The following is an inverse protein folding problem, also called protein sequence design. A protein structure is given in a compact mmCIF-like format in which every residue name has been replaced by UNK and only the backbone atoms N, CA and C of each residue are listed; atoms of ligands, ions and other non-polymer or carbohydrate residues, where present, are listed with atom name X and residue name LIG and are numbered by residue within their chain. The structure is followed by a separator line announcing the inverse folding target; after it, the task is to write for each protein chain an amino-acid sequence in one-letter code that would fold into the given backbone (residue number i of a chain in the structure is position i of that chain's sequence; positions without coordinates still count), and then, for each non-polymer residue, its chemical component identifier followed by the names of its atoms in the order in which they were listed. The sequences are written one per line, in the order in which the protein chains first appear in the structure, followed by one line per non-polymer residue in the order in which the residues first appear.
data_IF_225005701572
#
_entry.id   IF_225005701572
#
_cell.length_a   1.000
_cell.length_b   1.000
_cell.length_c   1.000
_cell.angle_alpha   90.00
_cell.angle_beta   90.00
_cell.angle_gamma   90.00
#
_symmetry.space_group_name_H-M   'P 1'
#
loop_
_entity.id
_entity.type
_entity.pdbx_description
1 polymer ?
#
# COMPACT_ATOMS: atom_id res chain seq x y z
N UNK A 1 -19.13 -12.01 42.99
CA UNK A 1 -18.70 -11.79 42.04
C UNK A 1 -18.89 -12.46 40.75
N UNK A 2 -19.86 -11.34 40.02
CA UNK A 2 -20.34 -11.68 38.71
C UNK A 2 -19.43 -11.89 37.55
N UNK A 3 -18.64 -13.18 37.36
CA UNK A 3 -17.63 -13.33 35.97
C UNK A 3 -18.47 -12.66 34.80
N UNK A 4 -17.78 -11.34 34.46
CA UNK A 4 -18.53 -10.98 32.92
C UNK A 4 -17.72 -11.46 31.70
N UNK A 5 -18.42 -12.16 31.48
CA UNK A 5 -17.99 -12.51 29.84
C UNK A 5 -18.03 -11.61 29.30
N UNK A 6 -16.56 -11.55 28.32
CA UNK A 6 -16.15 -10.08 27.36
C UNK A 6 -18.17 -11.14 26.15
N UNK A 7 -18.55 -10.08 26.18
CA UNK A 7 -19.17 -10.16 25.05
C UNK A 7 -19.05 -10.51 23.62
N UNK A 8 -19.25 -10.79 22.40
CA UNK A 8 -19.35 -11.67 21.31
C UNK A 8 -18.21 -10.81 20.49
N UNK A 9 -17.03 -10.72 20.30
CA UNK A 9 -16.30 -9.90 19.61
C UNK A 9 -16.79 -9.88 17.80
N UNK A 10 -17.29 -8.70 17.51
CA UNK A 10 -17.78 -8.05 16.20
C UNK A 10 -17.61 -9.66 14.98
N UNK A 11 -17.99 -10.60 14.40
CA UNK A 11 -17.26 -11.30 13.39
C UNK A 11 -18.28 -11.09 12.18
N UNK A 12 -17.49 -10.36 11.41
CA UNK A 12 -18.04 -10.20 10.32
C UNK A 12 -18.52 -11.24 9.81
N UNK A 13 -20.04 -11.71 8.78
CA UNK A 13 -20.29 -12.76 8.43
C UNK A 13 -19.40 -13.42 7.38
N UNK A 14 -19.58 -14.84 7.01
CA UNK A 14 -18.88 -15.51 5.81
C UNK A 14 -18.90 -14.71 4.41
N UNK A 15 -19.90 -14.29 3.74
CA UNK A 15 -20.10 -13.54 3.11
C UNK A 15 -19.67 -12.05 2.63
N UNK A 16 -19.36 -11.28 3.76
CA UNK A 16 -19.12 -10.02 4.28
C UNK A 16 -17.52 -9.84 3.60
N UNK A 17 -16.96 -11.26 4.53
CA UNK A 17 -15.69 -11.45 4.65
C UNK A 17 -15.22 -11.73 3.25
N UNK A 18 -15.50 -12.93 2.43
CA UNK A 18 -15.49 -12.79 1.25
C UNK A 18 -14.96 -11.79 0.57
N UNK A 19 -16.38 -11.13 0.04
CA UNK A 19 -16.65 -9.53 -0.06
C UNK A 19 -15.03 -9.06 0.08
N UNK A 20 -14.64 -8.19 1.23
CA UNK A 20 -14.02 -7.56 1.35
C UNK A 20 -12.13 -8.05 1.25
N UNK A 21 -11.96 -9.26 1.41
CA UNK A 21 -10.94 -10.09 0.67
C UNK A 21 -10.81 -10.19 -0.70
N UNK A 22 -11.92 -10.16 -1.76
CA UNK A 22 -11.42 -9.77 -2.95
C UNK A 22 -11.54 -8.64 -3.45
N UNK A 23 -11.96 -7.40 -2.67
CA UNK A 23 -11.80 -6.00 -2.83
C UNK A 23 -10.36 -5.43 -2.49
N UNK A 24 -9.99 -6.58 -1.29
CA UNK A 24 -8.54 -6.12 -0.21
C UNK A 24 -7.93 -6.65 -1.40
N UNK A 25 -7.52 -7.77 -2.10
CA UNK A 25 -6.81 -8.51 -2.94
C UNK A 25 -6.37 -7.73 -4.28
N UNK A 26 -7.96 -7.51 -4.91
CA UNK A 26 -7.79 -6.17 -6.15
C UNK A 26 -7.13 -4.92 -5.92
N UNK A 27 -7.51 -3.79 -4.89
CA UNK A 27 -7.38 -2.90 -4.27
C UNK A 27 -5.46 -2.86 -4.16
N UNK A 28 -5.47 -4.04 -3.31
CA UNK A 28 -3.75 -4.39 -3.53
C UNK A 28 -2.89 -4.67 -4.71
N UNK A 29 -3.45 -5.41 -5.74
CA UNK A 29 -2.95 -5.83 -6.87
C UNK A 29 -3.09 -4.51 -7.76
N UNK A 30 -3.77 -3.65 -7.74
CA UNK A 30 -4.04 -2.43 -8.73
C UNK A 30 -3.37 -1.84 -8.09
N UNK A 31 -3.07 -1.50 -6.69
CA UNK A 31 -1.39 -0.48 -6.21
C UNK A 31 -0.85 -1.22 -6.62
N UNK A 32 0.13 -2.20 -6.62
CA UNK A 32 1.18 -2.61 -7.18
C UNK A 32 1.14 -2.17 -8.82
N UNK A 33 0.15 -2.75 -9.60
CA UNK A 33 0.45 -2.02 -11.13
C UNK A 33 0.55 -0.95 -11.15
N UNK A 34 -0.17 -0.01 -10.23
CA UNK A 34 0.06 1.38 -10.69
C UNK A 34 1.50 2.07 -9.97
N UNK A 35 2.57 1.43 -9.06
CA UNK A 35 3.75 1.86 -8.75
C UNK A 35 4.75 1.36 -9.91
N UNK A 36 3.98 0.19 -10.93
CA UNK A 36 5.10 -0.39 -11.41
C UNK A 36 5.21 0.53 -12.84
N UNK A 37 3.77 0.71 -13.00
CA UNK A 37 3.64 1.97 -14.15
C UNK A 37 4.09 3.14 -13.53
N UNK A 38 3.71 3.76 -12.61
CA UNK A 38 4.37 5.22 -12.52
C UNK A 38 5.82 4.65 -12.46
N UNK A 39 6.60 4.21 -11.39
CA UNK A 39 8.16 3.60 -12.18
C UNK A 39 8.45 3.37 -13.87
N UNK A 40 8.20 2.80 -14.28
CA UNK A 40 8.16 2.26 -15.93
C UNK A 40 8.01 3.72 -16.42
N UNK A 41 7.33 5.18 -16.35
CA UNK A 41 6.97 6.53 -16.69
C UNK A 41 8.19 7.31 -16.52
N UNK A 42 8.35 7.19 -14.73
CA UNK A 42 9.25 7.49 -14.13
C UNK A 42 10.81 7.52 -15.08
N UNK A 43 11.21 6.59 -15.36
CA UNK A 43 11.76 6.00 -15.90
C UNK A 43 12.14 6.16 -17.61
N UNK A 44 11.36 6.04 -18.48
CA UNK A 44 10.89 6.69 -19.15
C UNK A 44 11.39 8.07 -19.57
N UNK A 45 10.79 8.90 -18.51
CA UNK A 45 10.78 10.73 -18.42
C UNK A 45 12.59 10.77 -18.28
N UNK A 46 13.24 10.09 -17.36
CA UNK A 46 14.46 10.50 -16.75
C UNK A 46 15.67 10.12 -18.36
N UNK A 47 15.25 8.93 -19.01
CA UNK A 47 16.22 8.08 -19.73
C UNK A 47 16.03 8.78 -21.31
N UNK A 48 14.75 9.09 -21.63
CA UNK A 48 14.30 9.50 -22.88
C UNK A 48 14.56 10.89 -23.60
N UNK A 49 15.63 11.02 -24.75
CA UNK A 49 15.76 12.48 -25.08
C UNK A 49 14.81 12.70 -25.78
N UNK A 50 13.60 12.60 -26.17
CA UNK A 50 12.82 13.03 -27.04
C UNK A 50 11.47 14.71 -26.17
N UNK A 51 11.52 15.36 -26.23
CA UNK A 51 10.55 16.36 -25.16
C UNK A 51 9.01 16.02 -25.39
N UNK A 52 8.63 15.31 -26.24
CA UNK A 52 7.21 14.89 -26.77
C UNK A 52 6.85 13.65 -25.64
N UNK A 53 8.29 12.36 -25.31
CA UNK A 53 8.00 11.24 -24.58
C UNK A 53 8.05 11.88 -23.46
N UNK A 54 8.90 12.52 -22.47
CA UNK A 54 9.33 13.26 -21.37
C UNK A 54 7.60 13.69 -21.12
N UNK A 55 7.32 14.51 -21.86
CA UNK A 55 5.76 15.35 -21.77
C UNK A 55 4.76 14.08 -21.30
N UNK A 56 4.59 12.91 -22.02
CA UNK A 56 3.82 12.52 -22.05
C UNK A 56 3.64 11.95 -20.96
N UNK A 57 4.90 10.92 -20.71
CA UNK A 57 4.82 10.60 -18.97
C UNK A 57 4.96 11.46 -18.30
N UNK A 58 5.59 12.40 -17.83
CA UNK A 58 5.26 13.26 -17.15
C UNK A 58 3.62 13.35 -16.71
N UNK A 59 2.64 13.85 -17.58
CA UNK A 59 1.50 14.09 -17.71
C UNK A 59 0.74 12.62 -17.05
N UNK A 60 1.07 11.37 -17.87
CA UNK A 60 0.72 10.37 -17.49
C UNK A 60 0.96 9.80 -16.01
N UNK A 61 1.75 10.21 -15.26
CA UNK A 61 2.09 9.68 -13.90
C UNK A 61 1.03 10.86 -12.94
N UNK A 62 1.28 12.40 -13.65
CA UNK A 62 0.31 12.80 -12.66
C UNK A 62 -1.59 12.31 -13.25
N UNK A 63 -1.84 12.07 -13.46
CA UNK A 63 -3.20 11.25 -13.73
C UNK A 63 -3.31 10.62 -13.23
N UNK A 64 -2.33 9.24 -13.30
CA UNK A 64 -2.38 8.12 -11.79
C UNK A 64 -2.59 9.02 -10.64
N UNK A 65 -1.56 9.51 -10.02
CA UNK A 65 -1.25 10.23 -9.09
C UNK A 65 -2.44 10.89 -8.46
N UNK A 66 -3.05 11.78 -9.35
CA UNK A 66 -4.26 12.21 -8.73
C UNK A 66 -5.60 11.52 -9.37
N UNK A 67 -6.17 10.63 -9.73
CA UNK A 67 -7.39 9.74 -9.52
C UNK A 67 -7.04 8.69 -8.94
N UNK A 68 -6.26 7.75 -8.94
CA UNK A 68 -5.77 6.30 -9.07
C UNK A 68 -4.97 6.07 -7.58
N UNK A 69 -4.48 7.09 -7.35
CA UNK A 69 -3.37 6.88 -6.50
C UNK A 69 -4.44 6.87 -4.75
N UNK A 70 -5.03 7.87 -4.79
CA UNK A 70 -5.78 7.90 -3.47
C UNK A 70 -6.69 7.06 -3.19
N UNK A 71 -7.29 7.15 -3.91
CA UNK A 71 -8.36 5.96 -3.76
C UNK A 71 -8.12 4.28 -3.94
N UNK A 72 -7.08 4.40 -4.43
CA UNK A 72 -6.80 2.21 -4.44
C UNK A 72 -5.93 2.41 -3.07
N UNK A 73 -5.43 3.66 -2.92
CA UNK A 73 -4.54 3.57 -1.05
C UNK A 73 -5.63 3.28 0.11
N UNK A 74 -6.80 4.28 -0.10
CA UNK A 74 -7.67 4.04 0.96
C UNK A 74 -8.66 2.98 1.00
N UNK A 75 -8.53 2.65 -0.17
CA UNK A 75 -9.39 1.11 -0.51
C UNK A 75 -8.51 -0.42 0.02
N UNK A 76 -7.34 -0.06 0.48
CA UNK A 76 -6.53 -1.46 0.55
C UNK A 76 -6.51 -1.22 2.22
N UNK A 77 -5.86 0.06 2.49
CA UNK A 77 -6.54 0.39 3.89
C UNK A 77 -7.35 -0.16 4.65
N UNK A 78 -8.50 0.23 4.40
CA UNK A 78 -9.65 0.36 5.05
C UNK A 78 -10.24 -0.94 4.54
N UNK A 79 -10.57 -1.55 3.64
CA UNK A 79 -10.61 -3.11 3.35
C UNK A 79 -9.62 -4.47 4.30
N UNK A 80 -8.30 -3.65 4.51
CA UNK A 80 -7.05 -4.62 5.08
C UNK A 80 -7.61 -4.61 6.85
N UNK A 81 -8.02 -3.14 7.33
CA UNK A 81 -8.40 -3.08 8.46
C UNK A 81 -9.54 -3.74 8.62
N UNK A 82 -10.63 -3.50 7.75
CA UNK A 82 -11.77 -4.57 7.90
C UNK A 82 -12.10 -5.77 8.09
N UNK A 83 -10.71 -6.52 7.26
CA UNK A 83 -10.16 -8.11 7.30
C UNK A 83 -9.40 -8.15 9.03
N UNK A 84 -8.34 -7.10 9.50
CA UNK A 84 -8.00 -8.01 10.32
C UNK A 84 -9.22 -7.49 11.52
N UNK A 85 -9.63 -6.98 12.01
CA UNK A 85 -11.00 -6.63 13.01
C UNK A 85 -11.99 -7.30 12.84
N UNK A 86 -12.19 -7.74 11.36
CA UNK A 86 -13.69 -8.23 11.71
C UNK A 86 -13.55 -9.85 11.20
N UNK A 87 -12.48 -10.29 11.27
CA UNK A 87 -11.79 -11.98 11.02
C UNK A 87 -11.55 -12.10 12.39
N UNK A 88 -11.24 -13.67 12.74
CA UNK A 88 -10.96 -14.20 13.78
C UNK A 88 -8.92 -14.02 13.65
N UNK A 89 -8.24 -13.74 13.03
CA UNK A 89 -7.22 -13.40 12.72
C UNK A 89 -6.71 -12.17 13.44
N UNK A 90 -7.25 -11.21 13.59
CA UNK A 90 -7.43 -9.77 15.16
C UNK A 90 -5.65 -8.77 14.51
N UNK A 91 -5.85 -7.88 13.98
CA UNK A 91 -5.06 -6.64 14.05
C UNK A 91 -3.06 -7.10 14.73
N UNK A 92 -3.38 -7.42 15.87
CA UNK A 92 -2.35 -7.55 16.83
C UNK A 92 -2.22 -8.84 17.21
N UNK A 93 -3.06 -10.06 16.30
CA UNK A 93 -3.12 -11.81 16.91
C UNK A 93 -1.59 -12.44 15.96
N UNK A 94 -0.96 -11.61 15.30
CA UNK A 94 -0.46 -12.65 14.19
C UNK A 94 0.93 -11.80 13.80
N UNK A 95 1.95 -11.62 14.09
CA UNK A 95 3.45 -10.14 14.19
C UNK A 95 3.21 -10.23 12.48
N UNK A 96 3.15 -11.07 11.35
CA UNK A 96 2.85 -10.86 9.81
C UNK A 96 1.82 -9.75 9.55
N UNK A 97 0.78 -9.88 10.22
CA UNK A 97 -0.46 -9.11 9.77
C UNK A 97 -0.28 -7.88 10.65
N UNK A 98 0.42 -7.51 11.35
CA UNK A 98 0.60 -5.97 11.99
C UNK A 98 1.90 -5.36 11.43
N UNK A 99 2.93 -5.99 10.67
CA UNK A 99 3.98 -5.82 10.08
C UNK A 99 3.46 -5.29 8.59
N UNK A 100 2.47 -6.03 8.15
CA UNK A 100 2.30 -5.77 6.35
C UNK A 100 1.24 -4.44 6.97
N UNK A 101 0.47 -4.27 7.47
CA UNK A 101 -0.70 -3.07 8.27
C UNK A 101 0.52 -1.87 7.82
N UNK A 102 1.85 -2.23 9.21
CA UNK A 102 2.54 -0.90 9.17
C UNK A 102 3.45 -0.27 8.28
N UNK A 103 3.81 -1.14 7.48
CA UNK A 103 4.54 -1.65 5.94
C UNK A 103 3.56 -0.53 5.03
N UNK A 104 2.19 -1.19 4.99
CA UNK A 104 1.56 -0.53 4.06
C UNK A 104 0.96 0.83 4.21
N UNK A 105 0.99 1.13 5.43
CA UNK A 105 0.61 2.61 6.20
C UNK A 105 1.81 3.60 5.26
N UNK A 106 2.73 2.71 6.19
CA UNK A 106 4.28 3.96 5.78
C UNK A 106 4.66 4.13 4.30
N UNK A 107 4.38 3.44 3.79
CA UNK A 107 4.33 2.92 2.31
C UNK A 107 3.20 4.47 1.35
N UNK A 108 1.99 4.05 1.79
CA UNK A 108 1.11 5.02 1.52
C UNK A 108 1.08 6.77 2.27
N UNK A 109 2.00 6.57 3.64
CA UNK A 109 2.53 7.95 3.84
C UNK A 109 3.40 8.77 2.93
N UNK A 110 4.45 8.05 2.58
CA UNK A 110 5.27 7.94 1.58
C UNK A 110 5.02 8.15 0.32
N UNK A 111 4.05 8.14 -0.20
CA UNK A 111 3.25 8.04 -1.48
C UNK A 111 2.89 9.21 -1.72
N UNK A 112 2.04 9.71 -0.52
CA UNK A 112 1.28 11.11 -0.49
C UNK A 112 2.16 12.17 -0.36
N UNK A 113 2.67 11.94 0.85
CA UNK A 113 4.13 12.99 1.11
C UNK A 113 5.15 13.28 0.26
N UNK A 114 6.14 11.78 -0.59
CA UNK A 114 7.09 12.02 -1.20
C UNK A 114 6.94 12.20 -2.85
N UNK A 115 5.90 10.70 -3.03
CA UNK A 115 6.06 11.05 -4.49
C UNK A 115 4.98 11.91 -5.56
N UNK A 116 3.71 12.03 -4.65
CA UNK A 116 2.81 12.93 -5.15
C UNK A 116 3.82 14.88 -5.39
N UNK A 117 4.19 14.97 -3.94
CA UNK A 117 4.92 16.32 -4.56
C UNK A 117 6.40 16.02 -5.14
N UNK A 118 6.81 15.27 -5.58
CA UNK A 118 8.08 15.17 -6.77
C UNK A 118 7.26 14.42 -8.28
N UNK A 119 6.26 14.07 -8.43
CA UNK A 119 5.75 14.36 -9.41
C UNK A 119 5.08 15.81 -9.77
N UNK A 120 4.62 16.58 -9.10
CA UNK A 120 4.17 17.57 -9.73
C UNK A 120 5.23 18.64 -9.72
N UNK A 121 6.38 18.69 -9.11
CA UNK A 121 7.49 19.25 -9.23
C UNK A 121 8.16 19.03 -10.52
N UNK A 122 8.61 17.90 -10.60
CA UNK A 122 8.93 17.12 -12.23
C UNK A 122 7.77 18.07 -13.17
N UNK A 123 6.32 18.14 -12.79
CA UNK A 123 5.39 18.36 -14.16
C UNK A 123 5.35 19.80 -14.20
N UNK A 124 5.64 20.86 -13.23
CA UNK A 124 5.95 22.40 -13.18
C UNK A 124 7.57 22.37 -14.02
N UNK A 125 8.27 21.86 -13.90
CA UNK A 125 9.54 22.42 -14.38
C UNK A 125 9.92 21.56 -15.71
N UNK A 126 9.44 20.69 -16.09
CA UNK A 126 8.87 19.92 -17.37
C UNK A 126 8.37 21.03 -18.65
N UNK A 127 7.31 21.64 -17.63
CA UNK A 127 6.27 22.83 -18.27
C UNK A 127 7.21 23.94 -18.63
N UNK A 128 7.62 24.15 -17.38
CA UNK A 128 8.56 25.75 -17.49
C UNK A 128 9.85 25.60 -18.76
N UNK A 129 9.79 23.89 -19.69
CA UNK A 129 11.09 23.64 -20.33
C UNK A 129 12.45 23.70 -19.66
N UNK A 130 12.29 23.79 -18.52
CA UNK A 130 13.37 23.16 -17.20
C UNK A 130 13.44 21.41 -17.52
N UNK A 131 15.05 21.38 -16.97
CA UNK A 131 15.63 19.78 -17.24
C UNK A 131 14.38 19.22 -16.31
N UNK A 132 14.30 17.99 -15.60
CA UNK A 132 13.93 17.32 -15.11
C UNK A 132 15.04 17.19 -13.37
N UNK A 133 14.09 16.82 -12.34
CA UNK A 133 14.98 16.65 -11.29
C UNK A 133 16.36 15.72 -11.55
N UNK A 134 17.45 15.45 -11.05
CA UNK A 134 18.19 14.12 -10.55
C UNK A 134 17.60 13.14 -11.04
N UNK A 135 17.90 12.03 -11.79
CA UNK A 135 17.34 10.77 -12.35
C UNK A 135 17.36 10.07 -10.74
N UNK A 136 18.20 10.37 -10.15
CA UNK A 136 18.21 9.34 -8.65
C UNK A 136 17.94 9.49 -7.94
N UNK A 137 17.35 11.28 -7.90
CA UNK A 137 16.31 11.22 -6.59
C UNK A 137 14.84 11.20 -6.93
N UNK A 138 14.80 11.37 -8.45
CA UNK A 138 13.10 10.84 -8.54
C UNK A 138 12.97 9.47 -8.72
N UNK A 139 13.94 8.62 -9.03
CA UNK A 139 13.66 7.11 -8.99
C UNK A 139 14.11 6.41 -7.34
N UNK A 140 14.63 6.81 -6.53
CA UNK A 140 14.48 6.36 -5.29
C UNK A 140 13.84 6.07 -4.64
N UNK A 141 12.26 7.21 -4.75
CA UNK A 141 11.13 7.02 -3.92
C UNK A 141 10.32 5.57 -4.19
N UNK A 142 10.12 5.54 -5.43
CA UNK A 142 9.86 4.18 -6.48
C UNK A 142 10.65 3.24 -6.35
N UNK A 143 11.43 3.03 -6.21
CA UNK A 143 12.50 2.16 -6.10
C UNK A 143 12.36 1.51 -5.01
N UNK A 144 12.60 2.08 -3.76
CA UNK A 144 12.20 1.67 -2.25
C UNK A 144 10.96 1.44 -1.72
N UNK A 145 9.83 2.56 -2.91
CA UNK A 145 8.39 2.04 -2.48
C UNK A 145 7.93 0.20 -2.88
N UNK A 146 8.80 -0.41 -4.68
CA UNK A 146 8.23 -1.13 -5.20
C UNK A 146 8.93 -2.18 -4.27
N UNK A 147 10.43 -2.25 -3.88
CA UNK A 147 10.93 -3.19 -2.70
C UNK A 147 10.41 -3.67 -1.75
N UNK A 148 9.28 -2.72 -1.10
CA UNK A 148 8.70 -2.46 0.45
C UNK A 148 7.52 -3.34 -0.26
N UNK A 149 6.94 -3.66 -1.32
CA UNK A 149 5.41 -3.97 -2.03
C UNK A 149 5.66 -5.14 -1.95
N UNK A 150 7.07 -5.32 -2.68
CA UNK A 150 7.36 -6.77 -3.20
C UNK A 150 7.72 -8.09 -1.65
N UNK A 151 8.42 -7.35 -0.78
CA UNK A 151 8.25 -7.98 0.73
C UNK A 151 7.46 -7.77 1.23
N UNK A 152 6.31 -6.68 1.63
CA UNK A 152 5.25 -7.23 1.81
C UNK A 152 4.33 -8.20 1.31
N UNK A 153 4.68 -8.54 -0.50
CA UNK A 153 3.79 -9.53 -0.64
C UNK A 153 4.20 -10.69 -0.01
N UNK A 154 5.76 -11.48 -0.30
CA UNK A 154 6.47 -12.67 0.24
C UNK A 154 5.98 -12.71 1.48
N UNK A 155 6.22 -11.96 2.62
CA UNK A 155 5.45 -12.19 4.09
C UNK A 155 3.92 -12.57 3.87
N UNK A 156 3.14 -11.88 3.29
CA UNK A 156 1.99 -12.10 3.16
C UNK A 156 1.61 -13.57 3.12
N UNK A 157 2.29 -14.31 1.63
CA UNK A 157 2.46 -15.44 1.22
C UNK A 157 2.58 -16.67 2.08
N UNK A 158 4.65 -16.34 2.96
CA UNK A 158 5.20 -16.94 3.81
C UNK A 158 4.74 -17.31 5.28
N UNK A 159 4.06 -16.40 5.69
CA UNK A 159 3.65 -16.30 6.96
C UNK A 159 4.81 -16.63 7.66
N UNK A 160 5.57 -16.32 7.78
CA UNK A 160 7.16 -16.71 8.58
C UNK A 160 7.11 -16.51 10.10
N UNK A 161 5.84 -15.51 10.67
CA UNK A 161 5.85 -15.39 12.24
C UNK A 161 4.92 -15.89 12.43
N UNK A 162 4.80 -16.56 13.69
CA UNK A 162 3.50 -17.07 14.42
C UNK A 162 2.52 -15.72 15.05
N UNK A 163 2.05 -16.84 16.10
CA UNK A 163 1.34 -15.97 16.49
C UNK A 163 2.07 -14.62 17.09
N UNK A 164 1.36 -13.25 17.74
CA UNK A 164 2.00 -12.98 19.02
C UNK A 164 1.66 -12.71 20.20
N UNK A 165 2.36 -12.39 20.96
CA UNK A 165 2.31 -12.80 22.85
C UNK A 165 0.82 -12.28 22.98
N UNK A 166 0.10 -11.33 22.54
CA UNK A 166 -1.65 -11.22 22.78
C UNK A 166 -2.36 -11.99 22.32
N UNK A 167 -1.66 -12.75 20.98
CA UNK A 167 -2.13 -14.09 20.67
C UNK A 167 -2.31 -15.52 21.28
N UNK A 168 -1.44 -15.63 21.72
CA UNK A 168 -1.25 -16.61 22.77
C UNK A 168 -1.71 -16.36 23.78
N UNK A 169 -2.13 -15.18 24.82
CA UNK A 169 -2.97 -15.19 25.75
C UNK A 169 -4.32 -15.05 25.49
N UNK A 170 -4.91 -14.81 24.54
CA UNK A 170 -6.17 -14.99 23.36
C UNK A 170 -6.47 -16.38 23.38
N UNK A 171 -5.32 -17.39 23.30
CA UNK A 171 -5.75 -18.88 22.87
C UNK A 171 -6.00 -19.65 24.42
N UNK A 172 -5.29 -18.94 25.07
CA UNK A 172 -5.06 -19.91 26.61
C UNK A 172 -6.31 -19.45 27.55
N UNK A 173 -6.67 -18.06 27.14
CA UNK A 173 -8.10 -18.02 27.95
C UNK A 173 -9.26 -18.44 27.79
N UNK A 174 -9.14 -19.63 26.11
CA UNK A 174 -10.62 -20.47 25.60
C UNK A 174 -10.06 -21.93 25.67
N UNK A 175 -8.83 -22.22 26.37
CA UNK A 175 -8.60 -23.59 26.69
C UNK A 175 -8.72 -23.59 28.37
#
# INVERSE_FOLDING_TARGET
MKKQYPGPSPRLGRPARRAALVVHVIASAGWLGLTLGLLALGITAATDGSAGTVEASVRAMKLFADWLLLPVAFLTLLSGLLLSLGTKWGLARYRWVYTKFWLTLATTTATVFALRPGVNSAVTAVAAGGPLPDAGDVLFGPVVSLSAYVFMTVISVLKPWGKTRRGHRRSQAFA
#
